data_IF_294729071791
#
_entry.id   IF_294729071791
#
_cell.length_a   1.000
_cell.length_b   1.000
_cell.length_c   1.000
_cell.angle_alpha   90.00
_cell.angle_beta   90.00
_cell.angle_gamma   90.00
#
_symmetry.space_group_name_H-M   'P 1'
#
loop_
_entity.id
_entity.type
_entity.pdbx_description
1 polymer ?
#
# COMPACT_ATOMS: atom_id res chain seq x y z
N UNK A 1 42.45 39.96 14.49
CA UNK A 1 42.79 38.65 13.80
C UNK A 1 41.76 37.67 14.48
N UNK A 2 41.77 37.86 15.92
CA UNK A 2 40.51 37.20 16.44
C UNK A 2 39.43 37.85 16.05
N UNK A 3 38.96 39.10 15.78
CA UNK A 3 37.44 39.32 15.53
C UNK A 3 37.36 38.80 14.12
N UNK A 4 38.22 38.73 12.89
CA UNK A 4 37.96 38.28 11.77
C UNK A 4 38.00 36.60 12.11
N UNK A 5 38.58 35.98 12.98
CA UNK A 5 38.32 34.51 12.91
C UNK A 5 36.80 34.28 14.06
N UNK A 6 36.69 35.26 14.62
CA UNK A 6 35.04 35.23 15.71
C UNK A 6 34.06 35.27 13.72
N UNK A 7 33.84 36.51 13.50
CA UNK A 7 33.44 36.10 11.89
C UNK A 7 33.11 35.38 11.49
N UNK A 8 34.19 34.68 11.04
CA UNK A 8 34.46 33.31 10.33
C UNK A 8 33.89 32.28 10.56
N UNK A 9 34.09 32.10 11.95
CA UNK A 9 33.23 31.04 12.86
C UNK A 9 31.68 31.41 12.95
N UNK A 10 31.34 32.68 12.87
CA UNK A 10 29.86 32.77 12.79
C UNK A 10 29.44 32.53 11.83
N UNK A 11 29.69 33.00 10.71
CA UNK A 11 29.49 32.42 9.08
C UNK A 11 29.90 30.79 9.05
N UNK A 12 29.87 30.28 9.25
CA UNK A 12 30.24 28.74 9.31
C UNK A 12 28.94 28.22 9.49
N UNK A 13 29.29 28.51 11.54
CA UNK A 13 27.83 28.27 12.15
C UNK A 13 26.41 28.76 11.45
N UNK A 14 26.26 29.68 10.92
CA UNK A 14 25.22 30.02 9.82
C UNK A 14 24.80 29.16 8.87
N UNK A 15 26.20 28.65 7.86
CA UNK A 15 26.05 28.23 6.89
C UNK A 15 25.73 26.49 7.11
N UNK A 16 26.51 25.82 8.32
CA UNK A 16 25.68 24.69 9.04
C UNK A 16 24.01 24.45 8.95
N UNK A 17 23.37 25.87 9.31
CA UNK A 17 22.10 25.56 10.08
C UNK A 17 21.18 25.87 8.76
N UNK A 18 22.04 26.34 7.69
CA UNK A 18 21.29 26.52 6.54
C UNK A 18 21.32 24.92 5.75
N UNK A 19 22.19 24.66 5.83
CA UNK A 19 22.56 23.58 4.78
C UNK A 19 21.64 22.54 5.64
N UNK A 20 21.74 22.25 6.81
CA UNK A 20 21.16 21.51 7.61
C UNK A 20 19.41 21.41 7.68
N UNK A 21 18.38 22.74 7.53
CA UNK A 21 17.41 23.03 6.80
C UNK A 21 17.10 22.44 5.30
N UNK A 22 17.85 23.10 4.55
CA UNK A 22 17.77 22.27 3.24
C UNK A 22 17.70 20.61 3.09
N UNK A 23 18.57 20.32 3.66
CA UNK A 23 18.60 18.82 3.84
C UNK A 23 17.40 17.84 5.03
N UNK A 24 17.03 18.89 5.49
CA UNK A 24 15.70 18.43 5.55
C UNK A 24 14.27 18.57 5.25
N UNK A 25 14.54 19.78 4.16
CA UNK A 25 13.22 19.44 3.26
C UNK A 25 13.47 18.59 2.36
N UNK A 26 14.67 17.88 2.02
CA UNK A 26 14.64 17.17 1.50
C UNK A 26 14.76 15.91 1.41
N UNK A 27 15.14 15.08 2.53
CA UNK A 27 15.39 14.20 3.15
C UNK A 27 14.24 14.01 3.96
N UNK A 28 13.23 14.70 4.24
CA UNK A 28 12.23 14.87 5.53
C UNK A 28 13.26 14.60 6.65
N UNK A 29 12.18 14.24 7.98
CA UNK A 29 12.23 14.64 8.88
C UNK A 29 13.67 13.96 10.15
N UNK A 30 14.10 12.93 9.24
CA UNK A 30 15.12 12.14 9.89
C UNK A 30 16.13 12.00 9.50
N UNK A 31 16.81 13.19 8.46
CA UNK A 31 17.86 13.32 8.22
C UNK A 31 19.27 13.17 9.33
N UNK A 32 19.27 13.77 10.16
CA UNK A 32 20.24 14.09 11.37
C UNK A 32 20.02 12.50 12.42
N UNK A 33 19.14 11.51 12.14
CA UNK A 33 18.74 10.50 12.97
C UNK A 33 19.72 9.79 12.68
N UNK A 34 20.89 9.37 13.35
CA UNK A 34 21.19 7.93 13.37
C UNK A 34 20.51 6.69 13.19
N UNK A 35 20.53 6.05 12.53
CA UNK A 35 20.00 4.88 12.26
C UNK A 35 20.43 4.21 12.96
N UNK A 36 19.81 3.91 13.95
CA UNK A 36 19.66 2.62 15.19
C UNK A 36 20.26 1.67 14.13
N UNK A 37 21.68 1.37 14.99
CA UNK A 37 22.41 -0.40 14.24
C UNK A 37 21.97 -1.63 14.85
N UNK A 38 21.36 -1.34 15.73
CA UNK A 38 20.34 -2.67 16.13
C UNK A 38 19.67 -2.56 15.62
N UNK A 39 19.11 -4.35 15.06
CA UNK A 39 17.86 -4.64 14.14
C UNK A 39 16.81 -4.44 15.19
N UNK A 40 15.84 -3.59 15.19
CA UNK A 40 14.60 -3.46 15.68
C UNK A 40 13.56 -4.50 15.12
N UNK A 41 13.19 -5.31 16.05
CA UNK A 41 12.09 -6.12 15.30
C UNK A 41 11.15 -5.65 15.54
N UNK A 42 10.27 -5.47 14.35
CA UNK A 42 9.42 -4.57 13.55
C UNK A 42 8.31 -5.52 13.48
N UNK A 43 7.85 -6.00 14.29
CA UNK A 43 7.05 -7.03 14.53
C UNK A 43 5.43 -7.08 13.42
N UNK A 44 5.25 -5.53 13.11
CA UNK A 44 3.87 -5.33 12.14
C UNK A 44 4.79 -5.01 10.93
N UNK A 45 6.20 -5.27 10.63
CA UNK A 45 7.09 -5.21 9.43
C UNK A 45 6.79 -6.52 8.30
N UNK A 46 6.13 -7.85 9.30
CA UNK A 46 6.29 -8.96 8.20
C UNK A 46 5.75 -8.79 7.55
N UNK A 47 5.89 -9.02 6.35
CA UNK A 47 5.06 -9.43 4.85
C UNK A 47 4.27 -10.63 5.56
N UNK A 48 2.91 -10.15 5.96
CA UNK A 48 1.90 -11.42 6.51
C UNK A 48 1.62 -11.43 4.25
N UNK A 49 1.60 -12.32 4.26
CA UNK A 49 0.90 -13.36 3.01
C UNK A 49 -1.01 -13.23 3.78
N UNK A 50 -1.76 -12.74 2.62
CA UNK A 50 -3.34 -12.59 2.97
C UNK A 50 -3.50 -13.75 3.18
N UNK A 51 -4.73 -14.50 3.95
CA UNK A 51 -4.96 -16.05 3.91
C UNK A 51 -5.97 -16.02 2.33
N UNK A 52 -5.90 -17.05 1.91
CA UNK A 52 -6.56 -17.35 0.21
C UNK A 52 -8.68 -17.07 0.61
N UNK A 53 -8.58 -16.16 -0.78
CA UNK A 53 -10.44 -16.32 -0.27
C UNK A 53 -10.82 -17.62 -0.21
N UNK A 54 -11.63 -18.13 0.82
CA UNK A 54 -12.24 -18.97 0.67
C UNK A 54 -13.47 -19.33 -0.42
N UNK A 55 -12.78 -19.73 -1.56
CA UNK A 55 -14.11 -19.88 -2.38
C UNK A 55 -15.08 -21.16 -2.47
N UNK A 56 -16.39 -20.68 -2.59
CA UNK A 56 -17.21 -21.97 -2.28
C UNK A 56 -17.36 -23.02 -3.31
N UNK A 57 -17.87 -24.37 -3.23
CA UNK A 57 -18.17 -24.60 -4.59
C UNK A 57 -19.00 -24.37 -5.15
N UNK A 58 -19.10 -24.51 -6.29
CA UNK A 58 -20.77 -23.86 -7.18
C UNK A 58 -21.00 -24.79 -7.04
N UNK A 59 -22.66 -25.18 -7.01
CA UNK A 59 -23.14 -26.03 -7.31
C UNK A 59 -22.95 -26.38 -8.74
N UNK A 60 -22.96 -27.50 -9.84
CA UNK A 60 -23.48 -27.44 -11.26
C UNK A 60 -24.24 -27.97 -11.45
N UNK A 61 -25.41 -27.36 -12.33
CA UNK A 61 -26.14 -27.85 -12.81
C UNK A 61 -26.56 -28.07 -14.35
N UNK A 62 -27.19 -28.74 -14.97
CA UNK A 62 -27.46 -29.08 -15.93
C UNK A 62 -28.71 -28.52 -16.73
N UNK A 63 -28.07 -27.73 -17.44
CA UNK A 63 -29.08 -26.95 -17.98
C UNK A 63 -30.01 -27.31 -19.10
N UNK A 64 -30.09 -28.76 -19.48
CA UNK A 64 -30.86 -29.23 -19.91
C UNK A 64 -32.02 -29.84 -19.04
N UNK A 65 -31.61 -29.79 -17.98
CA UNK A 65 -32.85 -30.09 -16.66
C UNK A 65 -33.32 -29.10 -15.80
N UNK A 66 -32.72 -28.54 -16.33
CA UNK A 66 -33.34 -26.90 -15.87
C UNK A 66 -34.47 -26.44 -16.65
N UNK A 67 -33.91 -26.52 -18.22
CA UNK A 67 -35.33 -25.78 -19.08
C UNK A 67 -36.63 -26.77 -19.57
N UNK A 68 -36.07 -28.27 -19.10
CA UNK A 68 -37.11 -29.48 -19.56
C UNK A 68 -38.32 -29.34 -17.57
N UNK A 69 -37.83 -28.64 -16.38
CA UNK A 69 -37.61 -29.03 -15.15
C UNK A 69 -39.06 -27.39 -15.17
N UNK A 70 -38.58 -26.22 -16.03
CA UNK A 70 -38.99 -25.25 -16.21
C UNK A 70 -40.19 -25.34 -17.32
N UNK A 71 -39.85 -26.21 -18.09
CA UNK A 71 -41.44 -26.59 -19.46
C UNK A 71 -42.36 -27.47 -18.97
N UNK A 72 -42.06 -27.96 -17.45
CA UNK A 72 -43.24 -28.87 -16.97
C UNK A 72 -43.78 -27.87 -15.66
N UNK A 73 -43.26 -27.37 -15.74
CA UNK A 73 -43.88 -26.56 -14.51
C UNK A 73 -44.90 -24.86 -15.09
N UNK A 74 -44.15 -24.60 -16.06
CA UNK A 74 -44.92 -23.50 -16.78
C UNK A 74 -45.78 -23.58 -17.93
N UNK A 75 -45.53 -24.95 -18.42
CA UNK A 75 -46.01 -24.99 -20.30
C UNK A 75 -45.33 -24.08 -21.08
N UNK A 76 -44.56 -23.82 -21.11
CA UNK A 76 -43.83 -22.48 -21.87
C UNK A 76 -42.39 -22.86 -21.76
N UNK A 77 -41.84 -22.68 -23.16
CA UNK A 77 -40.47 -22.63 -23.26
C UNK A 77 -39.41 -21.19 -22.29
N UNK A 78 -38.94 -21.63 -21.80
CA UNK A 78 -37.70 -20.10 -21.60
C UNK A 78 -37.56 -19.09 -22.64
N UNK A 79 -37.80 -17.40 -21.93
CA UNK A 79 -37.14 -17.20 -23.57
C UNK A 79 -36.04 -16.50 -23.22
N UNK A 80 -34.72 -16.56 -24.02
CA UNK A 80 -32.96 -16.02 -24.44
C UNK A 80 -33.88 -14.75 -23.68
N UNK A 81 -32.50 -14.36 -23.34
CA UNK A 81 -31.98 -13.40 -22.14
C UNK A 81 -31.54 -12.66 -23.62
N UNK A 82 -31.81 -10.93 -23.57
CA UNK A 82 -31.27 -9.91 -24.67
C UNK A 82 -30.01 -9.93 -24.35
N UNK A 83 -28.65 -9.96 -24.85
CA UNK A 83 -27.88 -9.16 -24.40
C UNK A 83 -27.71 -7.80 -24.45
N UNK A 84 -27.30 -7.16 -23.37
CA UNK A 84 -26.82 -5.65 -22.99
C UNK A 84 -26.14 -5.19 -24.59
#
# INVERSE_FOLDING_TARGET
MNTIIKFLLFYINLQEKIISYLLMIILGKDYKIPKKDTPINKKYRKLQVDQKPIFEKPQRFDYKKLLDDYFKTNGKELKPIKPR
#
